data_IF_984196995016
#
_entry.id   IF_984196995016
#
_cell.length_a   1.000
_cell.length_b   1.000
_cell.length_c   1.000
_cell.angle_alpha   90.00
_cell.angle_beta   90.00
_cell.angle_gamma   90.00
#
_symmetry.space_group_name_H-M   'P 1'
#
loop_
_entity.id
_entity.type
_entity.pdbx_description
1 polymer ?
#
# COMPACT_ATOMS: atom_id res chain seq x y z
N UNK A 1 14.39 -14.97 -9.91
CA UNK A 1 14.65 -14.58 -8.23
C UNK A 1 13.67 -14.91 -7.49
N UNK A 2 13.29 -15.72 -7.00
CA UNK A 2 12.08 -15.52 -5.63
C UNK A 2 12.89 -14.57 -4.77
N UNK A 3 11.97 -13.22 -5.25
CA UNK A 3 12.05 -12.35 -3.97
C UNK A 3 11.48 -12.69 -2.53
N UNK A 4 12.29 -13.12 -1.51
CA UNK A 4 11.67 -13.34 -0.40
C UNK A 4 10.59 -12.35 0.26
N UNK A 5 9.38 -12.39 0.31
CA UNK A 5 8.12 -11.53 0.92
C UNK A 5 8.98 -10.76 2.35
N UNK A 6 8.71 -9.70 2.41
CA UNK A 6 9.42 -8.96 4.10
C UNK A 6 9.46 -7.50 4.17
N UNK A 7 8.28 -7.45 5.64
CA UNK A 7 8.13 -6.23 6.23
C UNK A 7 8.64 -5.60 6.57
N UNK A 8 9.56 -4.56 6.81
CA UNK A 8 9.41 -3.84 7.33
C UNK A 8 9.37 -2.47 8.07
N UNK A 9 9.89 -2.42 9.67
CA UNK A 9 9.41 -1.01 10.56
C UNK A 9 9.14 0.11 9.93
N UNK A 10 8.14 0.69 9.64
CA UNK A 10 8.13 2.25 9.05
C UNK A 10 8.48 3.40 10.32
N UNK A 11 8.93 4.54 10.87
CA UNK A 11 9.17 5.24 11.21
C UNK A 11 8.56 6.77 10.57
N UNK A 12 7.13 6.98 10.54
CA UNK A 12 6.35 8.41 10.02
C UNK A 12 5.45 9.40 11.05
N UNK A 13 5.89 10.11 10.76
CA UNK A 13 4.56 11.29 11.46
C UNK A 13 3.37 11.15 10.46
N UNK A 14 2.62 11.40 11.33
CA UNK A 14 0.98 11.35 10.51
C UNK A 14 -0.15 12.11 11.49
N UNK A 15 -0.75 12.58 11.20
CA UNK A 15 -2.25 13.23 11.52
C UNK A 15 -2.89 12.27 13.00
N UNK A 16 -3.08 12.87 13.59
CA UNK A 16 -3.25 11.78 15.16
C UNK A 16 -4.81 10.95 14.33
N UNK A 17 -5.54 11.88 14.42
CA UNK A 17 -7.12 11.51 13.92
C UNK A 17 -7.47 10.85 12.75
N UNK A 18 -6.61 10.82 11.68
CA UNK A 18 -6.57 9.84 10.84
C UNK A 18 -5.70 8.58 10.93
N UNK A 19 -4.73 8.84 12.08
CA UNK A 19 -4.17 7.36 12.32
C UNK A 19 -5.82 6.89 13.06
N UNK A 20 -6.12 6.70 13.89
CA UNK A 20 -7.30 6.64 15.12
C UNK A 20 -8.56 5.53 13.65
N UNK A 21 -8.60 6.74 12.22
CA UNK A 21 -9.71 6.14 11.35
C UNK A 21 -9.10 5.11 10.60
N UNK A 22 -7.42 4.83 10.51
CA UNK A 22 -7.04 3.96 9.58
C UNK A 22 -7.00 2.36 10.98
N UNK A 23 -6.95 3.01 11.71
CA UNK A 23 -6.87 1.67 13.17
C UNK A 23 -8.07 1.22 12.95
N UNK A 24 -9.35 1.65 13.12
CA UNK A 24 -10.70 1.70 13.46
C UNK A 24 -10.68 0.80 12.27
N UNK A 25 -11.06 1.24 11.09
CA UNK A 25 -11.20 0.52 9.70
C UNK A 25 -9.97 -0.72 9.58
N UNK A 26 -8.89 -0.83 9.90
CA UNK A 26 -8.01 -1.82 9.66
C UNK A 26 -8.81 -3.25 10.87
N UNK A 27 -9.31 -3.03 12.02
CA UNK A 27 -9.77 -3.25 12.81
C UNK A 27 -11.23 -3.92 12.55
N UNK A 28 -12.15 -3.16 11.39
CA UNK A 28 -12.94 -3.54 10.63
C UNK A 28 -12.90 -4.45 9.97
N UNK A 29 -12.06 -4.62 8.96
CA UNK A 29 -11.58 -5.21 8.04
C UNK A 29 -10.83 -6.47 8.06
N UNK A 30 -10.80 -6.82 9.92
CA UNK A 30 -9.73 -8.13 9.73
C UNK A 30 -8.68 -7.86 9.43
N UNK A 31 -7.73 -6.52 9.96
CA UNK A 31 -6.69 -6.54 9.21
C UNK A 31 -5.30 -5.64 9.67
N UNK A 32 -4.57 -5.95 9.69
CA UNK A 32 -3.14 -4.99 10.68
C UNK A 32 -3.39 -3.70 9.51
N UNK A 33 -2.66 -2.79 10.11
CA UNK A 33 -2.48 -1.34 9.70
C UNK A 33 -1.64 -1.57 9.10
N UNK A 34 -0.46 -2.46 8.92
CA UNK A 34 0.41 -2.47 7.98
C UNK A 34 -0.65 -2.71 6.00
N UNK A 35 -0.82 -4.00 6.79
CA UNK A 35 -2.15 -4.94 5.46
C UNK A 35 -2.65 -3.43 4.85
N UNK A 36 -3.27 -2.42 5.63
CA UNK A 36 -4.54 -1.59 4.97
C UNK A 36 -3.29 -0.42 4.48
N UNK A 37 -1.86 -0.53 5.28
CA UNK A 37 -1.35 0.88 4.24
C UNK A 37 -1.03 0.33 3.05
N UNK A 38 -0.79 -1.03 3.22
CA UNK A 38 0.05 -1.78 1.59
C UNK A 38 -1.05 -1.76 0.85
N UNK A 39 -2.09 -2.25 1.23
CA UNK A 39 -3.51 -2.19 0.06
C UNK A 39 -4.25 -0.63 -0.03
N UNK A 40 -3.66 0.34 0.35
CA UNK A 40 -4.06 1.39 -0.31
C UNK A 40 -2.99 1.77 -1.05
N UNK A 41 -1.67 1.91 -1.00
CA UNK A 41 -0.34 2.34 -1.64
C UNK A 41 -0.38 1.75 -2.91
N UNK A 42 -1.02 0.50 -3.18
CA UNK A 42 -0.97 -0.03 -4.22
C UNK A 42 -1.97 0.11 -4.95
N UNK A 43 -3.50 0.42 -4.49
CA UNK A 43 -3.90 1.21 -5.37
C UNK A 43 -3.95 2.44 -5.44
N UNK A 44 -3.11 3.44 -4.77
CA UNK A 44 -2.71 4.88 -5.30
C UNK A 44 -1.61 4.95 -6.81
N UNK A 45 -0.90 3.80 -6.59
CA UNK A 45 0.01 3.13 -7.61
C UNK A 45 -1.07 3.18 -9.29
N UNK A 46 -2.51 2.61 -9.10
CA UNK A 46 -3.33 1.84 -10.06
C UNK A 46 -4.08 3.40 -10.71
N UNK A 47 -3.49 3.88 -11.94
CA UNK A 47 -3.93 5.23 -12.69
C UNK A 47 -5.80 4.70 -13.33
N UNK A 48 -5.95 5.40 -12.58
CA UNK A 48 -7.38 5.38 -14.00
C UNK A 48 -7.48 6.39 -15.18
N UNK A 49 -7.33 5.63 -16.37
CA UNK A 49 -7.12 6.49 -17.53
C UNK A 49 -7.85 8.03 -17.75
N UNK A 50 -6.82 8.53 -17.87
CA UNK A 50 -7.80 9.94 -18.48
C UNK A 50 -8.11 10.78 -17.55
N UNK A 51 -7.61 10.43 -16.55
CA UNK A 51 -7.98 10.77 -15.01
C UNK A 51 -6.60 11.21 -13.96
N UNK A 52 -5.70 11.13 -14.50
CA UNK A 52 -4.09 11.02 -13.52
C UNK A 52 -3.65 12.25 -13.23
N UNK A 53 -3.86 12.12 -12.07
CA UNK A 53 -3.47 13.47 -11.47
C UNK A 53 -4.45 14.24 -10.70
N UNK A 54 -5.59 13.81 -11.13
CA UNK A 54 -7.33 15.03 -10.90
C UNK A 54 -8.13 14.50 -9.72
N UNK A 55 -7.94 12.98 -9.89
CA UNK A 55 -9.02 12.43 -8.80
C UNK A 55 -8.16 11.57 -7.56
N UNK A 56 -9.04 11.19 -6.91
CA UNK A 56 -9.02 10.80 -5.70
C UNK A 56 -8.25 9.49 -6.12
N UNK A 57 -8.81 8.35 -7.03
CA UNK A 57 -8.62 7.08 -7.18
C UNK A 57 -7.10 7.28 -8.49
N UNK A 58 -7.04 7.88 -8.85
CA UNK A 58 -5.79 8.37 -9.64
C UNK A 58 -4.38 9.56 -9.05
N UNK A 59 -4.12 9.57 -7.91
CA UNK A 59 -3.84 10.68 -6.98
C UNK A 59 -2.45 11.03 -7.77
N UNK A 60 -1.48 10.85 -8.54
CA UNK A 60 -0.38 10.87 -9.45
C UNK A 60 -0.24 11.16 -10.76
N UNK A 61 0.58 12.27 -11.04
CA UNK A 61 0.35 13.16 -12.43
C UNK A 61 1.52 11.30 -12.97
N UNK A 62 0.66 12.00 -14.48
CA UNK A 62 1.60 10.79 -15.61
C UNK A 62 3.55 10.59 -15.22
N UNK A 63 3.26 11.39 -15.13
CA UNK A 63 5.36 11.44 -14.98
C UNK A 63 5.68 10.69 -13.58
N UNK A 64 5.01 11.27 -12.42
CA UNK A 64 5.36 10.28 -11.36
C UNK A 64 4.51 9.21 -11.46
N UNK A 65 3.39 8.42 -12.03
CA UNK A 65 3.51 7.11 -12.15
C UNK A 65 4.19 5.92 -13.19
N UNK A 66 5.23 6.86 -14.22
CA UNK A 66 6.25 6.54 -14.68
C UNK A 66 7.18 6.16 -14.01
N UNK A 67 7.74 6.39 -13.35
CA UNK A 67 8.49 6.87 -11.84
C UNK A 67 8.28 5.99 -11.11
N UNK A 68 7.36 5.77 -10.54
CA UNK A 68 6.26 4.61 -9.85
C UNK A 68 6.47 2.90 -11.05
N UNK A 69 6.13 3.23 -12.00
CA UNK A 69 6.32 1.54 -12.32
C UNK A 69 7.47 1.23 -12.87
N UNK A 70 8.55 2.33 -12.53
CA UNK A 70 9.88 1.93 -12.91
C UNK A 70 10.52 1.57 -12.08
N UNK A 71 10.21 1.82 -10.62
CA UNK A 71 10.03 1.46 -9.14
C UNK A 71 9.71 -0.11 -8.61
N UNK A 72 8.65 -0.10 -9.13
CA UNK A 72 8.11 -1.04 -8.63
C UNK A 72 8.60 -2.30 -9.45
N UNK A 73 8.86 -2.47 -11.21
CA UNK A 73 9.93 -3.55 -11.49
C UNK A 73 11.32 -3.52 -11.03
N UNK A 74 11.82 -2.47 -10.37
CA UNK A 74 13.05 -2.48 -9.78
C UNK A 74 13.04 -3.49 -8.14
N UNK A 75 11.90 -2.93 -8.08
CA UNK A 75 11.79 -3.52 -6.63
C UNK A 75 10.35 -4.74 -6.40
N UNK A 76 9.93 -5.53 -7.30
CA UNK A 76 9.17 -6.85 -7.65
C UNK A 76 8.11 -6.37 -7.05
N UNK A 77 7.77 -5.17 -7.28
CA UNK A 77 6.29 -4.72 -6.57
C UNK A 77 5.27 -5.32 -7.62
N UNK A 78 4.22 -6.14 -7.39
CA UNK A 78 3.02 -6.39 -8.46
C UNK A 78 2.68 -5.20 -9.15
N UNK A 79 1.97 -5.53 -10.26
CA UNK A 79 1.15 -4.58 -11.05
C UNK A 79 -0.58 -4.59 -10.62
N UNK A 80 -0.44 -5.67 -10.26
CA UNK A 80 -2.10 -5.82 -9.64
C UNK A 80 -2.48 -4.68 -8.50
N UNK A 81 -3.34 -3.76 -8.66
CA UNK A 81 -4.02 -3.16 -7.17
C UNK A 81 -4.06 -4.25 -6.01
N UNK A 82 -4.70 -5.52 -6.39
CA UNK A 82 -5.01 -6.20 -5.50
C UNK A 82 -4.19 -7.43 -4.76
N UNK A 83 -3.16 -6.91 -5.46
CA UNK A 83 -1.48 -8.17 -5.32
C UNK A 83 -1.77 -8.60 -3.35
N UNK A 84 -2.08 -7.29 -2.77
CA UNK A 84 -1.88 -7.90 -1.36
C UNK A 84 -2.90 -8.62 -0.73
N UNK A 85 -3.73 -9.44 -1.48
CA UNK A 85 -4.99 -10.31 -1.40
C UNK A 85 -4.05 -11.88 -1.13
N UNK A 86 -2.76 -12.07 -2.06
CA UNK A 86 -1.49 -12.51 -1.92
C UNK A 86 -0.02 -12.64 -0.94
N UNK A 87 -0.36 -11.91 0.04
CA UNK A 87 0.55 -11.62 0.99
C UNK A 87 0.75 -12.39 1.94
N UNK A 88 1.30 -12.86 2.55
CA UNK A 88 1.57 -13.41 3.84
C UNK A 88 0.53 -12.23 5.07
N UNK A 89 -0.30 -13.04 6.04
CA UNK A 89 -0.79 -12.33 6.68
C UNK A 89 -0.02 -11.79 7.79
N UNK A 90 0.09 -10.35 8.10
CA UNK A 90 0.98 -9.37 8.86
C UNK A 90 0.34 -10.20 10.60
N UNK A 91 1.03 -11.25 11.27
CA UNK A 91 0.54 -12.13 12.49
C UNK A 91 1.83 -11.61 13.36
N UNK A 92 1.16 -10.09 13.62
CA UNK A 92 2.04 -9.16 14.69
C UNK A 92 1.44 -9.32 16.09
N UNK A 93 1.22 -11.37 16.32
CA UNK A 93 1.71 -11.22 17.58
C UNK A 93 2.67 -11.42 18.14
N UNK A 94 3.68 -9.93 18.46
CA UNK A 94 4.79 -10.58 19.60
C UNK A 94 4.43 -10.66 20.50
N UNK A 95 3.97 -11.83 21.35
CA UNK A 95 3.76 -12.38 22.34
C UNK A 95 4.33 -13.25 22.53
N UNK A 96 5.18 -13.09 23.28
CA UNK A 96 6.13 -13.72 24.67
C UNK A 96 6.83 -12.29 25.29
#
# INVERSE_FOLDING_TARGET
MVTEFARVQLGVRMDKNLVKVLKGLAEFNDETLGELLEKIVLHSFDPVPGDEGESCASPHSRRALEVIDTLRTMYDVPADPHASRGFPRDTADGGD
#
